data_IF_617223006734
#
_entry.id   IF_617223006734
#
_cell.length_a   1.000
_cell.length_b   1.000
_cell.length_c   1.000
_cell.angle_alpha   90.00
_cell.angle_beta   90.00
_cell.angle_gamma   90.00
#
_symmetry.space_group_name_H-M   'P 1'
#
loop_
_entity.id
_entity.type
_entity.pdbx_description
1 polymer ?
#
# COMPACT_ATOMS: atom_id res chain seq x y z
N UNK A 1 24.26 1.30 45.97
CA UNK A 1 23.54 0.63 45.06
C UNK A 1 23.48 0.51 43.73
N UNK A 2 24.86 0.89 43.24
CA UNK A 2 24.91 1.62 41.87
C UNK A 2 25.69 0.44 40.99
N UNK A 3 26.52 -0.66 41.70
CA UNK A 3 27.56 -1.64 40.75
C UNK A 3 26.66 -2.58 39.97
N UNK A 4 25.36 -2.82 40.85
CA UNK A 4 24.42 -3.80 40.05
C UNK A 4 23.62 -3.56 38.74
N UNK A 5 23.45 -2.32 38.92
CA UNK A 5 22.42 -1.78 37.47
C UNK A 5 23.11 -1.23 36.32
N UNK A 6 24.34 -1.09 36.47
CA UNK A 6 25.28 -0.57 35.19
C UNK A 6 25.65 -2.73 35.05
N UNK A 7 25.68 -3.39 35.47
CA UNK A 7 26.24 -4.69 35.30
C UNK A 7 24.48 -4.98 34.31
N UNK A 8 23.76 -5.34 35.11
CA UNK A 8 22.19 -5.25 33.97
C UNK A 8 22.05 -4.33 32.85
N UNK A 9 22.91 -3.63 32.79
CA UNK A 9 22.30 -2.37 31.69
C UNK A 9 23.08 -3.12 30.38
N UNK A 10 24.80 -3.45 30.97
CA UNK A 10 25.58 -3.88 29.95
C UNK A 10 24.81 -4.96 29.22
N UNK A 11 24.57 -6.05 30.24
CA UNK A 11 23.94 -7.22 30.07
C UNK A 11 22.60 -7.54 28.96
N UNK A 12 21.49 -6.43 29.07
CA UNK A 12 20.73 -5.94 28.23
C UNK A 12 21.41 -5.57 26.69
N UNK A 13 22.04 -4.64 26.89
CA UNK A 13 22.56 -4.37 25.67
C UNK A 13 23.44 -5.53 24.74
N UNK A 14 24.28 -5.61 25.42
CA UNK A 14 25.19 -7.08 25.08
C UNK A 14 23.46 -8.22 24.59
N UNK A 15 22.90 -8.28 25.16
CA UNK A 15 21.52 -9.57 24.67
C UNK A 15 20.91 -8.54 23.34
N UNK A 16 20.56 -7.68 22.80
CA UNK A 16 20.09 -6.93 22.07
C UNK A 16 20.92 -7.11 21.41
N UNK A 17 22.01 -6.65 20.94
CA UNK A 17 23.43 -6.58 19.95
C UNK A 17 23.45 -8.60 19.72
N UNK A 18 23.70 -9.42 20.70
CA UNK A 18 23.82 -10.43 20.14
C UNK A 18 22.09 -10.72 19.07
N UNK A 19 21.25 -10.85 20.03
CA UNK A 19 19.56 -10.92 19.40
C UNK A 19 19.62 -10.31 18.30
N UNK A 20 19.96 -8.99 17.96
CA UNK A 20 20.38 -7.99 16.67
C UNK A 20 21.25 -8.99 15.84
N UNK A 21 22.22 -9.48 16.65
CA UNK A 21 23.42 -10.34 15.42
C UNK A 21 23.15 -11.20 15.18
N UNK A 22 22.12 -12.43 15.73
CA UNK A 22 21.28 -13.22 15.49
C UNK A 22 20.41 -13.57 14.46
N UNK A 23 19.67 -11.99 14.84
CA UNK A 23 18.64 -11.98 14.33
C UNK A 23 19.04 -11.70 12.71
N UNK A 24 20.24 -11.58 12.68
CA UNK A 24 20.94 -11.34 10.83
C UNK A 24 21.45 -12.87 10.54
N UNK A 25 21.01 -13.89 11.34
CA UNK A 25 21.54 -15.04 10.15
C UNK A 25 20.64 -15.09 8.83
N UNK A 26 21.77 -15.05 8.22
CA UNK A 26 20.84 -15.14 6.76
C UNK A 26 20.97 -16.97 6.96
N UNK A 27 20.04 -16.88 6.51
CA UNK A 27 19.42 -18.26 6.43
C UNK A 27 19.52 -18.33 5.03
N UNK A 28 20.94 -18.68 4.45
CA UNK A 28 20.65 -19.33 2.92
C UNK A 28 19.69 -20.70 2.91
N UNK A 29 19.06 -20.15 2.17
CA UNK A 29 18.10 -21.23 1.21
C UNK A 29 19.22 -22.44 0.71
N UNK A 30 18.99 -23.64 0.91
CA UNK A 30 19.55 -24.77 0.39
C UNK A 30 19.61 -24.65 -1.00
N UNK A 31 20.93 -24.67 -1.66
CA UNK A 31 20.99 -25.06 -3.36
C UNK A 31 20.42 -25.82 -3.93
N UNK A 32 19.65 -25.36 -4.89
CA UNK A 32 19.01 -25.52 -5.61
C UNK A 32 19.15 -27.48 -5.93
N UNK A 33 17.87 -27.86 -6.27
CA UNK A 33 18.35 -29.68 -7.07
C UNK A 33 18.07 -29.58 -8.30
N UNK A 34 18.32 -29.69 -9.05
CA UNK A 34 18.10 -30.12 -10.74
C UNK A 34 17.35 -31.06 -10.68
N UNK A 35 16.40 -31.33 -12.07
CA UNK A 35 15.77 -32.44 -12.24
C UNK A 35 16.59 -32.40 -14.13
N UNK A 36 17.16 -33.32 -14.13
CA UNK A 36 17.52 -33.66 -15.56
C UNK A 36 15.83 -34.38 -16.60
N UNK A 37 16.08 -33.87 -17.46
CA UNK A 37 15.28 -34.26 -18.82
C UNK A 37 16.10 -34.51 -19.84
N UNK A 38 15.58 -35.46 -20.50
CA UNK A 38 16.57 -35.71 -21.75
C UNK A 38 16.00 -36.77 -23.03
N UNK A 39 16.37 -36.55 -24.31
CA UNK A 39 15.95 -37.37 -25.53
C UNK A 39 16.28 -36.49 -26.55
N UNK A 40 15.52 -36.84 -27.68
CA UNK A 40 15.05 -36.15 -29.02
C UNK A 40 14.66 -35.25 -29.15
N UNK A 41 14.29 -33.94 -29.55
CA UNK A 41 13.53 -32.49 -30.07
C UNK A 41 13.64 -32.65 -31.33
N UNK A 42 12.12 -33.12 -31.98
CA UNK A 42 11.61 -32.70 -33.06
C UNK A 42 10.63 -31.40 -33.34
N UNK A 43 10.43 -31.16 -34.76
CA UNK A 43 10.13 -30.37 -34.95
C UNK A 43 8.25 -31.12 -35.44
N UNK A 44 7.23 -30.31 -35.99
CA UNK A 44 5.79 -30.42 -36.52
C UNK A 44 5.59 -31.45 -37.01
N UNK A 45 6.88 -31.40 -38.32
CA UNK A 45 6.74 -32.19 -38.84
C UNK A 45 7.35 -34.03 -38.94
N UNK A 46 7.85 -34.01 -37.95
CA UNK A 46 8.78 -35.43 -36.93
C UNK A 46 10.27 -35.08 -36.75
N UNK A 47 10.60 -33.92 -38.14
CA UNK A 47 11.93 -34.06 -38.15
C UNK A 47 12.81 -33.51 -36.84
N UNK A 48 14.17 -33.65 -36.59
CA UNK A 48 15.19 -33.80 -35.79
C UNK A 48 15.62 -31.71 -35.67
N UNK A 49 15.00 -31.54 -34.93
CA UNK A 49 15.31 -30.08 -34.59
C UNK A 49 16.82 -29.75 -35.04
N UNK A 50 17.33 -28.57 -35.41
CA UNK A 50 18.77 -28.79 -36.02
C UNK A 50 19.66 -28.01 -34.62
N UNK A 51 20.95 -28.56 -34.86
CA UNK A 51 22.21 -28.21 -33.89
C UNK A 51 22.08 -26.54 -33.41
N UNK A 52 22.06 -26.88 -32.22
CA UNK A 52 22.21 -25.53 -31.87
C UNK A 52 21.04 -24.67 -31.30
N UNK A 53 19.64 -25.52 -31.85
CA UNK A 53 18.50 -25.08 -31.19
C UNK A 53 18.14 -24.82 -29.48
N UNK A 54 18.10 -23.70 -29.33
CA UNK A 54 17.74 -23.40 -27.75
C UNK A 54 16.62 -24.11 -27.44
N UNK A 55 16.70 -24.80 -26.01
CA UNK A 55 15.86 -25.29 -25.39
C UNK A 55 15.42 -24.93 -24.41
N UNK A 56 14.46 -24.46 -23.99
CA UNK A 56 14.24 -23.55 -22.39
C UNK A 56 13.09 -24.50 -21.13
N UNK A 57 13.55 -24.17 -20.33
CA UNK A 57 12.49 -25.42 -19.66
C UNK A 57 11.60 -23.98 -18.75
N UNK A 58 10.66 -23.51 -18.59
CA UNK A 58 9.87 -23.03 -17.91
C UNK A 58 8.90 -23.55 -16.56
N UNK A 59 9.03 -22.57 -15.60
CA UNK A 59 8.01 -22.83 -14.81
C UNK A 59 7.54 -21.67 -14.35
N UNK A 60 6.38 -21.66 -14.34
CA UNK A 60 5.57 -20.21 -14.17
C UNK A 60 5.63 -19.13 -14.88
N UNK A 61 6.79 -19.43 -16.20
CA UNK A 61 6.93 -18.27 -17.53
C UNK A 61 8.05 -17.84 -16.95
N UNK A 62 8.90 -18.21 -15.83
CA UNK A 62 9.94 -18.32 -16.00
C UNK A 62 11.34 -19.09 -15.73
N UNK A 63 12.46 -19.00 -16.84
CA UNK A 63 13.31 -20.18 -16.92
C UNK A 63 14.23 -20.71 -16.23
N UNK A 64 14.10 -22.09 -15.56
CA UNK A 64 14.65 -22.76 -14.74
C UNK A 64 15.84 -23.36 -15.47
N UNK A 65 15.93 -23.33 -17.18
CA UNK A 65 16.92 -24.27 -17.33
C UNK A 65 18.56 -23.67 -17.49
N UNK A 66 19.47 -24.75 -17.60
CA UNK A 66 20.67 -24.52 -17.55
C UNK A 66 21.42 -23.94 -18.84
N UNK A 67 20.38 -23.22 -19.82
CA UNK A 67 20.58 -22.90 -21.11
C UNK A 67 21.25 -23.98 -22.12
N UNK A 68 20.03 -25.04 -22.18
CA UNK A 68 21.15 -25.93 -22.88
C UNK A 68 20.13 -25.98 -24.44
N UNK A 69 20.38 -27.03 -25.22
CA UNK A 69 20.78 -26.77 -27.07
C UNK A 69 20.54 -27.96 -27.65
N UNK A 70 20.07 -28.13 -28.48
CA UNK A 70 20.55 -29.39 -29.46
C UNK A 70 21.84 -29.66 -29.47
N UNK A 71 22.64 -31.05 -29.65
CA UNK A 71 23.57 -31.00 -29.33
C UNK A 71 24.06 -31.75 -30.65
N UNK A 72 23.65 -32.41 -31.32
CA UNK A 72 23.59 -33.04 -32.86
C UNK A 72 22.60 -33.35 -33.55
N UNK A 73 23.06 -33.79 -34.83
CA UNK A 73 21.62 -34.12 -35.78
C UNK A 73 20.62 -34.78 -35.78
N UNK A 74 20.54 -35.50 -34.46
CA UNK A 74 19.64 -36.46 -33.93
C UNK A 74 18.62 -35.75 -33.15
N UNK A 75 18.78 -34.67 -32.86
CA UNK A 75 17.93 -34.08 -32.13
C UNK A 75 18.54 -33.66 -30.71
N UNK A 76 19.05 -34.86 -30.52
CA UNK A 76 19.33 -34.76 -28.97
C UNK A 76 19.80 -33.64 -28.39
N UNK A 77 18.88 -34.05 -26.88
CA UNK A 77 18.96 -32.62 -26.07
C UNK A 77 19.71 -33.49 -24.32
N UNK A 78 19.70 -32.35 -23.48
CA UNK A 78 20.08 -32.47 -21.87
C UNK A 78 19.63 -31.40 -21.30
N UNK A 79 18.46 -31.29 -20.69
CA UNK A 79 18.22 -29.92 -19.77
C UNK A 79 18.29 -30.34 -18.12
N UNK A 80 18.63 -29.13 -17.50
CA UNK A 80 18.47 -29.29 -16.59
C UNK A 80 17.72 -28.11 -15.95
N UNK A 81 16.77 -28.37 -15.13
CA UNK A 81 15.91 -27.74 -14.55
C UNK A 81 15.71 -27.87 -13.02
N UNK A 82 16.06 -26.30 -12.54
CA UNK A 82 16.38 -25.71 -11.47
C UNK A 82 15.46 -25.84 -10.47
N UNK A 83 14.72 -26.52 -9.18
CA UNK A 83 14.22 -26.03 -8.88
C UNK A 83 13.90 -26.76 -6.99
N UNK A 84 13.27 -25.85 -6.36
CA UNK A 84 13.73 -25.99 -4.74
C UNK A 84 14.29 -27.05 -4.22
N UNK A 85 14.89 -27.22 -2.81
CA UNK A 85 15.31 -28.12 -1.74
C UNK A 85 14.45 -29.32 -1.21
N UNK A 86 13.21 -28.44 -1.84
CA UNK A 86 12.38 -29.44 -0.60
C UNK A 86 11.68 -30.66 -1.21
N UNK A 87 11.65 -31.96 -0.73
CA UNK A 87 11.26 -32.97 -0.83
C UNK A 87 9.75 -33.42 -0.77
N UNK A 88 8.93 -32.07 -0.27
CA UNK A 88 7.81 -32.66 -0.36
C UNK A 88 6.74 -31.61 -0.77
N UNK A 89 5.41 -32.17 -1.07
CA UNK A 89 4.53 -30.93 -1.98
C UNK A 89 4.48 -29.57 -1.25
N UNK A 90 3.91 -29.02 -1.44
CA UNK A 90 3.46 -27.42 -0.60
C UNK A 90 4.09 -26.91 0.50
N UNK A 91 5.58 -27.17 0.29
CA UNK A 91 6.43 -26.37 1.14
C UNK A 91 7.22 -25.30 0.27
N UNK A 92 7.26 -24.57 -0.04
CA UNK A 92 8.48 -23.43 -0.12
C UNK A 92 9.47 -23.33 0.17
N UNK A 93 10.66 -22.94 0.32
CA UNK A 93 11.56 -22.46 1.12
C UNK A 93 10.86 -21.07 1.58
N UNK A 94 10.18 -20.50 0.79
CA UNK A 94 9.68 -18.74 0.84
C UNK A 94 8.12 -18.77 0.86
N UNK A 95 7.00 -18.56 1.24
CA UNK A 95 5.76 -18.37 1.78
C UNK A 95 5.24 -17.51 0.22
N UNK A 96 6.41 -16.57 -0.45
CA UNK A 96 6.16 -15.62 -1.12
C UNK A 96 6.92 -15.13 -2.41
N UNK A 97 7.84 -15.63 -2.61
CA UNK A 97 8.43 -15.87 -3.70
C UNK A 97 8.90 -17.06 -4.20
N UNK A 98 9.28 -17.21 -5.42
CA UNK A 98 9.60 -18.60 -5.93
C UNK A 98 10.95 -18.51 -5.97
N UNK A 99 11.60 -19.42 -5.57
CA UNK A 99 13.15 -19.62 -5.83
C UNK A 99 13.94 -20.79 -7.05
N UNK A 100 12.84 -21.43 -7.71
CA UNK A 100 13.07 -22.60 -8.42
C UNK A 100 11.21 -23.55 -8.23
N UNK A 101 11.11 -24.37 -9.53
CA UNK A 101 10.27 -25.54 -9.58
C UNK A 101 10.27 -26.38 -8.12
N UNK A 102 8.69 -26.80 -7.72
CA UNK A 102 8.38 -27.64 -6.64
C UNK A 102 8.22 -28.52 -6.74
N UNK A 103 8.10 -29.26 -6.38
CA UNK A 103 7.50 -31.12 -6.69
C UNK A 103 6.35 -30.94 -7.20
N UNK A 104 6.40 -32.00 -8.45
CA UNK A 104 5.05 -31.86 -8.67
C UNK A 104 4.53 -30.53 -10.07
N UNK A 105 5.35 -29.52 -9.76
CA UNK A 105 5.03 -28.11 -10.89
C UNK A 105 5.52 -29.24 -12.53
N UNK A 106 4.14 -28.42 -13.30
CA UNK A 106 4.51 -29.13 -14.66
C UNK A 106 5.68 -28.09 -15.39
N UNK A 107 6.63 -28.52 -15.74
CA UNK A 107 8.26 -27.80 -16.11
C UNK A 107 7.36 -27.67 -18.21
N UNK A 108 7.58 -26.84 -18.70
CA UNK A 108 6.96 -26.29 -20.31
C UNK A 108 7.83 -26.33 -20.61
N UNK A 109 8.20 -26.65 -21.95
CA UNK A 109 9.85 -26.73 -22.68
C UNK A 109 9.19 -25.64 -23.79
N UNK A 110 9.95 -25.10 -24.46
CA UNK A 110 10.16 -23.77 -25.28
C UNK A 110 11.15 -24.26 -26.27
N UNK A 111 11.10 -23.66 -27.60
CA UNK A 111 12.51 -24.26 -28.54
C UNK A 111 13.05 -22.31 -28.86
N UNK A 112 13.14 -21.87 -27.15
CA UNK A 112 13.72 -20.53 -27.32
C UNK A 112 13.23 -20.28 -26.00
N UNK A 113 13.34 -18.54 -25.73
CA UNK A 113 13.49 -17.89 -24.45
C UNK A 113 12.35 -16.68 -24.09
N UNK A 114 11.07 -16.86 -25.07
CA UNK A 114 9.81 -16.22 -25.45
C UNK A 114 10.23 -14.64 -25.49
N UNK A 115 11.58 -14.19 -25.26
CA UNK A 115 12.00 -12.93 -25.91
C UNK A 115 11.52 -12.45 -27.62
N UNK A 116 11.39 -13.64 -27.86
CA UNK A 116 10.38 -13.56 -29.20
C UNK A 116 9.14 -14.57 -29.76
N UNK A 117 8.61 -14.52 -31.22
CA UNK A 117 8.28 -15.72 -31.11
C UNK A 117 8.74 -17.20 -30.96
N UNK A 118 8.00 -18.18 -30.32
CA UNK A 118 8.51 -19.17 -29.79
C UNK A 118 8.29 -20.23 -29.87
N UNK A 119 8.51 -21.56 -30.30
CA UNK A 119 7.93 -22.59 -31.03
C UNK A 119 7.59 -23.73 -28.99
N UNK A 120 6.47 -23.73 -28.49
CA UNK A 120 6.51 -24.62 -27.85
C UNK A 120 5.84 -25.82 -27.66
N UNK A 121 6.98 -26.98 -26.76
CA UNK A 121 6.47 -28.69 -27.17
C UNK A 121 5.39 -28.74 -26.82
N UNK A 122 4.79 -30.13 -27.25
CA UNK A 122 3.50 -30.86 -26.75
C UNK A 122 3.59 -31.40 -24.97
N UNK A 123 4.78 -31.81 -24.85
CA UNK A 123 5.32 -32.36 -23.41
C UNK A 123 5.28 -31.52 -22.57
N UNK A 124 4.89 -31.43 -21.46
CA UNK A 124 5.31 -30.76 -19.82
C UNK A 124 5.36 -32.32 -19.20
N UNK A 125 6.42 -32.38 -18.16
CA UNK A 125 6.88 -33.04 -17.30
C UNK A 125 6.80 -32.47 -15.84
N UNK A 126 6.44 -33.71 -14.81
CA UNK A 126 6.17 -32.94 -13.78
C UNK A 126 7.38 -32.84 -12.94
N UNK A 127 7.88 -31.51 -12.12
CA UNK A 127 9.31 -31.03 -11.62
C UNK A 127 9.26 -32.52 -10.59
N UNK A 128 10.45 -33.31 -10.17
CA UNK A 128 10.78 -33.29 -9.32
C UNK A 128 12.31 -33.54 -8.84
N UNK A 129 13.01 -33.47 -8.01
CA UNK A 129 14.32 -33.34 -7.29
C UNK A 129 15.10 -34.80 -7.62
N UNK A 130 16.50 -34.34 -8.29
CA UNK A 130 17.19 -35.14 -8.49
C UNK A 130 17.57 -36.43 -9.07
N UNK A 131 16.25 -36.08 -10.14
CA UNK A 131 15.42 -37.43 -10.96
C UNK A 131 15.63 -37.05 -12.23
N UNK A 132 15.81 -37.90 -13.37
CA UNK A 132 16.71 -38.35 -14.94
C UNK A 132 14.88 -39.06 -15.24
N UNK A 133 14.65 -37.76 -16.25
CA UNK A 133 13.40 -38.40 -17.13
C UNK A 133 13.59 -38.48 -18.60
N UNK A 134 13.35 -39.54 -19.38
CA UNK A 134 13.80 -39.74 -20.82
C UNK A 134 12.19 -39.56 -21.62
N UNK A 135 12.53 -38.38 -22.43
CA UNK A 135 10.99 -37.44 -22.89
C UNK A 135 11.68 -37.07 -24.23
N UNK A 136 10.85 -37.50 -25.24
CA UNK A 136 10.95 -37.12 -26.57
C UNK A 136 10.45 -35.79 -26.55
N UNK A 137 10.87 -34.72 -27.21
CA UNK A 137 10.08 -33.66 -27.20
C UNK A 137 9.96 -32.99 -28.46
N UNK A 138 8.16 -32.78 -28.85
CA UNK A 138 7.76 -32.66 -30.28
C UNK A 138 7.01 -31.41 -30.50
N UNK A 139 7.27 -30.51 -30.90
CA UNK A 139 7.01 -28.92 -31.49
C UNK A 139 5.49 -29.06 -31.40
N UNK A 140 4.58 -28.89 -30.54
CA UNK A 140 3.30 -28.68 -30.23
C UNK A 140 2.27 -27.73 -32.20
N UNK A 141 1.33 -27.66 -31.97
CA UNK A 141 0.50 -26.73 -32.76
C UNK A 141 0.30 -25.92 -33.29
N UNK A 142 0.76 -25.29 -34.38
CA UNK A 142 0.67 -23.34 -34.59
C UNK A 142 -0.84 -23.05 -34.01
N UNK A 143 -1.73 -23.64 -34.09
CA UNK A 143 -2.91 -23.16 -33.21
C UNK A 143 -3.02 -22.60 -31.54
N UNK A 144 -2.12 -23.83 -30.86
CA UNK A 144 -1.29 -24.02 -29.88
C UNK A 144 -0.62 -23.29 -29.31
N UNK A 145 0.36 -22.32 -30.30
CA UNK A 145 1.56 -21.92 -29.52
C UNK A 145 1.09 -20.14 -29.94
N UNK A 146 1.65 -19.39 -28.47
CA UNK A 146 1.18 -18.42 -28.41
C UNK A 146 1.74 -17.39 -29.02
N UNK A 147 1.43 -16.31 -29.45
CA UNK A 147 2.39 -14.94 -29.46
C UNK A 147 2.87 -14.28 -28.65
N UNK A 148 4.29 -13.96 -28.83
CA UNK A 148 4.79 -13.30 -28.12
C UNK A 148 4.67 -11.86 -27.30
N UNK A 149 3.31 -11.63 -27.09
CA UNK A 149 2.71 -10.43 -26.21
C UNK A 149 3.46 -10.15 -24.90
N UNK A 150 3.70 -8.61 -25.11
CA UNK A 150 4.57 -8.31 -23.62
C UNK A 150 4.02 -7.41 -23.19
N UNK A 151 3.81 -7.52 -21.79
CA UNK A 151 3.71 -6.09 -20.70
C UNK A 151 4.71 -4.88 -20.88
N UNK A 152 4.25 -4.50 -21.24
CA UNK A 152 4.84 -3.15 -21.93
C UNK A 152 5.17 -2.30 -20.59
N UNK A 153 4.49 -1.67 -19.62
CA UNK A 153 4.28 -1.03 -18.85
C UNK A 153 2.98 -1.34 -17.73
N UNK A 154 3.32 -0.86 -16.57
CA UNK A 154 2.68 -0.79 -15.51
C UNK A 154 2.56 0.58 -13.96
N UNK A 155 1.14 0.81 -14.04
CA UNK A 155 1.04 1.77 -13.10
C UNK A 155 0.19 1.16 -11.71
N UNK A 156 1.16 0.79 -10.70
CA UNK A 156 0.14 0.65 -9.47
C UNK A 156 -0.21 1.74 -8.76
N UNK A 157 0.34 2.90 -8.88
CA UNK A 157 -0.47 4.26 -7.82
C UNK A 157 -0.94 5.06 -8.95
N UNK A 158 -1.97 5.33 -9.56
CA UNK A 158 -2.13 6.63 -10.55
C UNK A 158 -2.63 7.40 -10.09
N UNK A 159 -1.93 8.90 -10.65
CA UNK A 159 -1.64 10.09 -9.82
C UNK A 159 -2.93 10.49 -9.28
N UNK A 160 -3.78 10.12 -9.95
CA UNK A 160 -5.23 11.09 -10.07
C UNK A 160 -6.16 9.85 -9.15
N UNK A 161 -5.56 8.69 -8.57
CA UNK A 161 -6.26 7.29 -8.37
C UNK A 161 -7.15 7.18 -8.92
N UNK A 162 -7.88 6.20 -8.58
CA UNK A 162 -8.70 4.78 -9.71
C UNK A 162 -8.15 3.55 -9.86
N UNK A 163 -8.46 3.05 -11.05
CA UNK A 163 -7.47 1.55 -10.74
C UNK A 163 -6.33 1.70 -11.36
N UNK A 164 -5.74 0.89 -10.74
CA UNK A 164 -4.17 0.14 -11.51
C UNK A 164 -4.70 -0.06 -12.77
N UNK A 165 -3.39 -0.32 -14.07
CA UNK A 165 -3.27 -0.47 -15.29
C UNK A 165 -1.96 -0.64 -15.76
N UNK A 166 -2.21 -1.11 -16.66
CA UNK A 166 -1.05 -2.16 -17.54
C UNK A 166 -1.26 -1.74 -19.07
N UNK A 167 0.59 -1.13 -19.62
CA UNK A 167 -0.21 -1.34 -21.32
C UNK A 167 0.83 -2.59 -21.64
N UNK A 168 0.00 -3.25 -22.51
CA UNK A 168 -0.03 -4.70 -23.31
C UNK A 168 0.75 -4.03 -24.46
N UNK A 169 1.53 -4.82 -25.22
CA UNK A 169 1.87 -4.75 -26.42
C UNK A 169 2.63 -5.66 -27.22
N UNK A 170 2.50 -5.87 -28.80
CA UNK A 170 2.73 -6.97 -29.75
C UNK A 170 3.70 -6.50 -30.92
N UNK A 171 4.40 -6.89 -30.04
CA UNK A 171 6.06 -7.05 -30.84
C UNK A 171 5.82 -7.47 -32.25
N UNK A 172 4.70 -7.58 -32.61
CA UNK A 172 5.02 -9.15 -33.73
C UNK A 172 4.46 -8.46 -34.84
N UNK A 173 4.82 -8.66 -36.25
CA UNK A 173 4.34 -8.13 -37.64
C UNK A 173 2.43 -8.66 -37.94
N UNK A 174 2.21 -9.24 -37.27
CA UNK A 174 0.68 -9.83 -37.04
C UNK A 174 -0.30 -9.24 -35.93
N UNK A 175 -1.87 -9.11 -36.31
CA UNK A 175 -2.52 -8.77 -35.04
C UNK A 175 -2.62 -9.59 -34.28
N UNK A 176 -2.95 -9.72 -32.80
CA UNK A 176 -3.50 -10.65 -31.86
C UNK A 176 -4.75 -10.71 -31.39
N UNK A 177 -5.47 -11.31 -31.15
CA UNK A 177 -6.62 -11.87 -30.41
C UNK A 177 -6.59 -11.98 -28.84
N UNK A 178 -6.55 -10.45 -28.14
CA UNK A 178 -7.04 -10.93 -26.35
C UNK A 178 -7.44 -11.69 -26.04
N UNK A 179 -8.63 -12.19 -26.34
CA UNK A 179 -9.47 -13.01 -25.59
C UNK A 179 -8.95 -14.19 -25.46
N UNK A 180 -7.57 -14.42 -26.08
CA UNK A 180 -6.42 -15.62 -26.05
C UNK A 180 -5.94 -15.77 -25.36
N UNK A 181 -5.61 -14.58 -24.26
CA UNK A 181 -4.88 -13.96 -23.17
C UNK A 181 -5.51 -13.89 -21.57
N UNK A 182 -4.61 -13.48 -20.57
CA UNK A 182 -5.43 -12.95 -19.47
C UNK A 182 -4.15 -12.58 -18.45
N UNK A 183 -4.27 -11.63 -17.76
CA UNK A 183 -3.24 -11.10 -17.03
C UNK A 183 -3.78 -12.29 -15.32
N UNK A 184 -2.59 -12.27 -14.42
CA UNK A 184 -3.06 -13.14 -13.53
C UNK A 184 -1.58 -12.40 -12.28
N UNK A 185 -2.26 -12.76 -11.31
CA UNK A 185 -1.40 -12.24 -10.29
C UNK A 185 -0.97 -13.37 -9.39
N UNK A 186 0.50 -13.73 -8.58
CA UNK A 186 0.00 -14.23 -7.76
C UNK A 186 -0.49 -14.35 -6.55
N UNK A 187 -0.70 -15.37 -5.74
CA UNK A 187 -1.17 -15.67 -4.15
C UNK A 187 -0.42 -16.00 -3.15
N UNK A 188 -0.13 -15.61 -2.06
CA UNK A 188 0.60 -16.67 -0.37
C UNK A 188 0.75 -17.80 -1.09
N UNK A 189 1.63 -18.68 -1.30
CA UNK A 189 1.99 -20.11 -0.99
C UNK A 189 1.15 -20.97 -2.84
N UNK A 190 0.98 -19.60 -3.44
CA UNK A 190 0.89 -20.28 -5.30
C UNK A 190 1.00 -19.39 -6.08
N UNK A 191 1.29 -19.53 -7.70
CA UNK A 191 1.83 -18.96 -8.70
C UNK A 191 0.22 -18.72 -9.35
N UNK A 192 -1.05 -18.70 -8.60
CA UNK A 192 -2.37 -18.89 -8.94
C UNK A 192 -3.24 -17.75 -7.92
N UNK A 193 -3.18 -16.73 -8.75
CA UNK A 193 -3.97 -15.69 -7.60
C UNK A 193 -4.85 -15.09 -8.55
N UNK A 194 -5.37 -13.90 -8.75
CA UNK A 194 -6.20 -13.33 -9.13
C UNK A 194 -6.26 -13.05 -10.42
N UNK A 195 -7.40 -13.36 -11.70
CA UNK A 195 -6.97 -13.06 -12.54
C UNK A 195 -7.67 -12.24 -13.27
N UNK A 196 -7.95 -11.73 -14.41
CA UNK A 196 -8.45 -11.04 -15.39
C UNK A 196 -8.58 -11.36 -17.30
N UNK A 197 -9.39 -11.71 -17.58
CA UNK A 197 -9.22 -11.87 -18.96
C UNK A 197 -9.50 -10.69 -19.50
N UNK A 198 -8.65 -10.66 -20.91
CA UNK A 198 -8.41 -9.94 -21.66
C UNK A 198 -9.51 -9.55 -22.89
N UNK A 199 -9.73 -8.59 -23.60
CA UNK A 199 -10.36 -8.43 -25.04
C UNK A 199 -10.30 -7.60 -25.66
N UNK A 200 -10.82 -7.85 -27.07
CA UNK A 200 -10.29 -7.10 -28.21
C UNK A 200 -9.33 -7.78 -29.24
N UNK A 201 -8.62 -7.00 -30.03
CA UNK A 201 -7.51 -6.92 -30.76
C UNK A 201 -6.45 -6.06 -30.89
N UNK A 202 -5.31 -6.53 -30.54
CA UNK A 202 -4.01 -5.81 -30.59
C UNK A 202 -3.24 -6.04 -32.04
N UNK A 203 -3.28 -4.52 -32.58
CA UNK A 203 -2.64 -4.93 -34.10
C UNK A 203 -1.02 -5.15 -34.09
N UNK A 204 -0.49 -5.10 -34.67
CA UNK A 204 1.40 -5.50 -35.60
C UNK A 204 1.47 -4.37 -34.57
N UNK A 205 2.97 -4.70 -34.08
CA UNK A 205 3.86 -3.74 -33.57
C UNK A 205 3.00 -2.07 -32.62
N UNK A 206 1.82 -2.32 -31.63
CA UNK A 206 0.81 -1.43 -31.18
C UNK A 206 0.89 -1.92 -29.68
N UNK A 207 0.33 -0.97 -28.70
CA UNK A 207 0.16 -0.93 -27.34
C UNK A 207 -1.46 -0.84 -27.18
N UNK A 208 -1.92 -1.52 -26.21
CA UNK A 208 -2.99 -0.83 -25.34
C UNK A 208 -3.48 -1.05 -24.16
N UNK A 209 -3.62 -0.46 -23.68
CA UNK A 209 -4.17 -0.13 -21.94
C UNK A 209 -4.98 -1.17 -21.66
N UNK A 210 -4.69 -1.66 -20.17
CA UNK A 210 -5.85 -2.24 -19.52
C UNK A 210 -6.11 -1.70 -18.45
N UNK A 211 -7.15 -1.55 -17.94
CA UNK A 211 -7.46 -1.21 -16.63
C UNK A 211 -7.91 -2.33 -15.71
N UNK A 212 -6.62 -2.53 -14.55
CA UNK A 212 -7.17 -3.70 -13.76
C UNK A 212 -8.52 -3.37 -12.91
N UNK A 213 -8.91 -4.40 -12.06
CA UNK A 213 -10.34 -4.47 -11.79
C UNK A 213 -10.23 -3.71 -10.16
N UNK A 214 -9.19 -3.36 -9.45
CA UNK A 214 -9.10 -2.45 -8.68
C UNK A 214 -8.18 -1.96 -8.11
N UNK A 215 -8.17 -0.57 -7.00
CA UNK A 215 -6.93 0.19 -6.97
C UNK A 215 -5.56 -0.27 -6.82
N UNK A 216 -6.09 -1.56 -6.12
CA UNK A 216 -5.22 -2.32 -4.80
C UNK A 216 -5.24 -3.97 -5.81
N UNK A 217 -5.24 -4.21 -7.01
CA UNK A 217 -5.36 -5.52 -7.45
C UNK A 217 -3.81 -6.14 -7.14
N UNK A 218 -2.48 -4.60 -7.81
CA UNK A 218 -1.67 -5.82 -7.22
C UNK A 218 -1.24 -4.49 -6.09
N UNK A 219 0.29 -5.20 -5.27
CA UNK A 219 0.41 -4.22 -4.49
C UNK A 219 1.77 -3.61 -4.48
N UNK A 220 1.65 -2.85 -4.53
CA UNK A 220 2.46 -0.96 -5.24
C UNK A 220 3.88 -1.16 -4.13
N UNK A 221 4.11 -1.97 -3.35
CA UNK A 221 5.18 -1.62 -2.76
C UNK A 221 6.30 -3.41 -3.02
N UNK A 222 5.67 -4.27 -3.71
CA UNK A 222 5.81 -5.06 -4.81
C UNK A 222 4.91 -6.21 -4.83
N UNK A 223 5.53 -6.77 -6.04
CA UNK A 223 4.22 -7.51 -7.13
C UNK A 223 4.58 -8.45 -7.74
N UNK A 224 3.99 -9.68 -8.58
CA UNK A 224 4.64 -9.94 -9.80
C UNK A 224 2.91 -10.34 -9.99
N UNK A 225 3.41 -9.60 -11.65
CA UNK A 225 2.75 -9.48 -12.82
C UNK A 225 2.75 -10.71 -14.03
N UNK A 226 1.39 -11.62 -14.24
CA UNK A 226 1.93 -12.36 -15.72
C UNK A 226 1.23 -11.98 -17.07
N UNK A 227 1.26 -12.56 -18.07
CA UNK A 227 0.23 -12.52 -19.18
C UNK A 227 0.53 -13.78 -19.22
N UNK A 228 -0.82 -14.28 -19.39
CA UNK A 228 -0.28 -15.40 -19.70
C UNK A 228 -1.41 -15.94 -21.10
N UNK A 229 -1.29 -17.12 -21.53
CA UNK A 229 -2.17 -17.35 -23.19
C UNK A 229 -3.11 -18.84 -22.77
N UNK A 230 -4.21 -18.60 -22.91
CA UNK A 230 -4.95 -19.32 -22.88
C UNK A 230 -5.07 -20.58 -23.73
N UNK A 231 -4.66 -21.41 -23.54
CA UNK A 231 -4.73 -23.26 -24.21
C UNK A 231 -5.80 -23.63 -24.87
N UNK A 232 -5.99 -23.40 -25.87
CA UNK A 232 -7.44 -24.19 -26.63
C UNK A 232 -7.48 -25.77 -26.36
N UNK A 233 -6.11 -26.12 -26.00
CA UNK A 233 -6.18 -27.51 -26.00
C UNK A 233 -5.85 -28.07 -27.32
N UNK A 234 -6.78 -29.48 -27.67
CA UNK A 234 -6.65 -30.58 -28.52
C UNK A 234 -5.70 -31.14 -29.18
N UNK A 235 -5.60 -32.07 -29.93
CA UNK A 235 -4.58 -33.37 -30.95
C UNK A 235 -3.20 -32.29 -31.02
N UNK A 236 -2.30 -32.54 -29.88
CA UNK A 236 -0.82 -32.05 -30.62
C UNK A 236 -0.90 -31.03 -30.00
N UNK A 237 -1.63 -30.38 -28.84
CA UNK A 237 -1.73 -28.99 -28.21
C UNK A 237 -0.39 -28.76 -27.51
N UNK A 238 0.21 -27.38 -27.50
CA UNK A 238 2.07 -27.36 -26.73
C UNK A 238 1.18 -27.24 -25.08
N UNK A 239 2.17 -27.50 -24.84
CA UNK A 239 2.37 -27.27 -23.16
C UNK A 239 1.45 -28.63 -22.78
N UNK A 240 1.02 -29.56 -23.19
CA UNK A 240 -0.10 -30.80 -22.74
C UNK A 240 -1.21 -29.67 -22.86
N UNK A 241 -2.11 -28.86 -23.57
CA UNK A 241 -3.02 -27.92 -23.16
C UNK A 241 -2.99 -27.00 -22.02
N UNK A 242 -1.90 -26.96 -21.25
CA UNK A 242 -2.17 -26.29 -19.64
C UNK A 242 -1.51 -24.63 -21.00
N UNK A 243 -1.97 -23.66 -19.72
CA UNK A 243 -2.12 -22.34 -20.61
C UNK A 243 -0.74 -21.91 -20.14
N UNK A 244 0.34 -21.33 -21.22
CA UNK A 244 1.42 -20.73 -20.95
C UNK A 244 1.57 -19.35 -20.61
N UNK A 245 2.58 -19.18 -19.48
CA UNK A 245 3.21 -17.57 -19.53
C UNK A 245 4.14 -17.18 -20.26
N UNK A 246 3.64 -16.00 -20.84
CA UNK A 246 4.68 -15.16 -22.54
C UNK A 246 5.53 -14.53 -21.79
N UNK A 247 4.69 -14.08 -20.72
CA UNK A 247 5.67 -12.91 -20.31
C UNK A 247 5.35 -12.58 -18.56
N UNK A 248 6.44 -12.45 -17.70
CA UNK A 248 6.71 -11.75 -16.12
C UNK A 248 7.00 -10.70 -16.29
N UNK A 249 6.36 -9.73 -15.34
CA UNK A 249 7.09 -8.85 -14.26
C UNK A 249 7.04 -9.08 -12.73
N UNK A 250 8.19 -9.19 -11.96
CA UNK A 250 8.22 -9.18 -11.02
C UNK A 250 8.97 -8.11 -10.44
N UNK A 251 8.22 -7.27 -9.54
CA UNK A 251 8.86 -5.62 -9.48
C UNK A 251 8.69 -5.54 -7.41
N UNK A 252 9.62 -5.28 -7.27
CA UNK A 252 9.84 -4.45 -5.55
C UNK A 252 10.22 -3.32 -5.15
N UNK A 253 9.78 -2.51 -4.16
CA UNK A 253 10.39 -1.62 -3.20
C UNK A 253 11.79 -2.02 -2.57
N UNK A 254 12.44 -1.21 -2.68
CA UNK A 254 14.16 -1.41 -2.61
C UNK A 254 14.10 -1.20 -0.93
N UNK A 255 13.50 -0.34 -0.65
CA UNK A 255 12.88 0.02 1.64
C UNK A 255 11.91 -0.05 2.14
N UNK A 256 10.79 -0.77 1.61
CA UNK A 256 10.09 -0.87 2.27
C UNK A 256 9.17 -2.23 1.52
N UNK A 257 9.66 -2.75 0.69
CA UNK A 257 9.02 -3.79 -0.28
C UNK A 257 8.49 -4.68 0.52
N UNK A 258 7.23 -5.39 -0.31
CA UNK A 258 6.43 -6.51 -0.02
C UNK A 258 7.32 -8.19 -0.19
N UNK A 259 8.36 -7.57 -0.93
CA UNK A 259 8.87 -8.85 -1.05
C UNK A 259 10.04 -8.84 -0.68
N UNK A 260 10.42 -7.95 0.20
CA UNK A 260 11.83 -7.61 1.30
C UNK A 260 12.42 -8.67 1.50
N UNK A 261 12.20 -9.71 1.01
CA UNK A 261 13.24 -11.10 1.19
C UNK A 261 13.02 -12.00 -0.21
N UNK A 262 13.73 -12.10 -1.00
CA UNK A 262 13.92 -12.81 -1.98
C UNK A 262 15.76 -13.33 -1.45
N UNK A 263 15.31 -14.43 -1.72
CA UNK A 263 16.42 -15.31 -1.46
C UNK A 263 17.79 -15.44 -2.11
N UNK A 264 18.87 -15.15 -1.76
CA UNK A 264 19.81 -15.55 -3.01
C UNK A 264 19.61 -16.49 -4.44
N UNK A 265 18.93 -17.32 -4.60
CA UNK A 265 18.72 -18.30 -5.64
C UNK A 265 17.73 -18.18 -6.55
N UNK A 266 16.69 -16.99 -5.84
CA UNK A 266 15.72 -17.01 -7.40
C UNK A 266 16.75 -16.57 -8.93
N UNK A 267 16.20 -16.96 -9.67
CA UNK A 267 17.12 -16.66 -11.10
C UNK A 267 16.04 -15.53 -11.82
N UNK A 268 15.05 -15.01 -11.63
CA UNK A 268 14.10 -13.82 -11.85
C UNK A 268 14.46 -12.70 -10.97
N UNK A 269 14.91 -11.47 -11.79
CA UNK A 269 15.29 -10.24 -10.45
C UNK A 269 14.59 -9.51 -10.13
N UNK A 270 14.17 -8.64 -9.12
CA UNK A 270 13.26 -7.76 -9.26
C UNK A 270 13.01 -6.29 -10.23
N UNK A 271 12.19 -6.02 -10.75
CA UNK A 271 12.38 -4.49 -11.15
C UNK A 271 11.99 -3.56 -10.28
N UNK A 272 12.14 -2.45 -10.10
CA UNK A 272 12.04 -1.16 -9.36
C UNK A 272 9.92 -0.91 -9.62
N UNK A 273 10.21 -1.09 -7.92
CA UNK A 273 8.69 -0.62 -8.09
C UNK A 273 7.76 0.70 -8.28
N UNK A 274 6.85 0.65 -9.19
CA UNK A 274 6.74 2.72 -9.75
C UNK A 274 6.10 3.11 -8.30
N UNK A 275 6.10 4.28 -8.59
CA UNK A 275 5.38 4.85 -7.24
C UNK A 275 4.55 5.83 -7.36
N UNK A 276 3.57 6.87 -7.13
CA UNK A 276 2.70 7.67 -7.37
C UNK A 276 3.16 8.18 -8.76
N UNK A 277 1.95 8.46 -9.35
CA UNK A 277 2.45 9.05 -10.77
C UNK A 277 3.40 8.20 -12.24
N UNK A 278 3.83 7.12 -11.69
CA UNK A 278 5.05 6.39 -12.18
C UNK A 278 4.46 5.27 -12.44
N UNK A 279 4.93 5.08 -14.04
CA UNK A 279 5.04 3.75 -14.48
C UNK A 279 6.63 2.94 -14.61
N UNK A 280 5.99 1.75 -14.25
CA UNK A 280 7.15 0.77 -14.66
C UNK A 280 7.17 0.15 -16.04
N UNK A 281 8.20 0.92 -16.99
CA UNK A 281 8.08 0.87 -18.43
C UNK A 281 9.56 0.22 -19.15
N UNK A 282 8.87 -0.86 -20.33
CA UNK A 282 10.13 -0.79 -21.53
C UNK A 282 10.25 -0.16 -22.08
N UNK A 283 11.23 -0.26 -23.53
CA UNK A 283 10.77 0.77 -24.56
C UNK A 283 9.57 0.48 -25.47
N UNK A 284 9.79 1.18 -26.13
CA UNK A 284 8.07 1.55 -26.84
C UNK A 284 8.05 0.45 -27.56
N UNK A 285 9.37 -0.64 -28.29
CA UNK A 285 9.28 -1.39 -29.35
C UNK A 285 8.83 -3.06 -28.16
N UNK A 286 8.72 -2.69 -26.74
CA UNK A 286 8.96 -3.77 -26.26
C UNK A 286 9.93 -4.53 -26.39
N UNK A 287 11.25 -4.20 -26.29
CA UNK A 287 12.05 -5.36 -26.13
C UNK A 287 12.52 -6.16 -25.28
N UNK A 288 12.87 -7.43 -24.59
CA UNK A 288 12.77 -8.10 -23.91
C UNK A 288 14.05 -9.01 -24.23
N UNK A 289 14.60 -8.96 -22.92
CA UNK A 289 15.77 -9.98 -22.91
C UNK A 289 15.94 -10.64 -21.34
N UNK A 290 14.29 -10.74 -20.91
CA UNK A 290 14.20 -11.16 -19.68
C UNK A 290 14.81 -11.43 -18.53
N UNK A 291 15.10 -9.71 -18.34
CA UNK A 291 15.99 -9.17 -17.13
C UNK A 291 15.69 -8.23 -16.94
N UNK A 292 15.30 -8.10 -15.50
CA UNK A 292 15.11 -6.51 -14.51
C UNK A 292 15.24 -5.05 -15.47
N UNK A 293 16.49 -5.51 -15.97
CA UNK A 293 17.09 -4.19 -16.68
C UNK A 293 16.11 -4.01 -17.91
N UNK A 294 15.18 -4.88 -18.56
CA UNK A 294 14.00 -4.09 -19.66
C UNK A 294 13.11 -2.85 -19.18
N UNK A 295 13.20 -3.24 -17.65
CA UNK A 295 12.46 -2.12 -17.12
C UNK A 295 13.30 -0.76 -16.59
N UNK A 296 12.73 0.47 -16.56
CA UNK A 296 12.72 1.54 -15.99
C UNK A 296 11.68 2.09 -15.25
N UNK A 297 11.85 3.03 -14.41
CA UNK A 297 10.80 4.14 -13.85
C UNK A 297 10.43 5.36 -14.94
N UNK A 298 9.26 5.47 -15.26
CA UNK A 298 8.76 6.85 -16.01
C UNK A 298 7.87 7.68 -15.32
N UNK A 299 7.46 8.55 -16.16
CA UNK A 299 6.07 9.19 -15.66
C UNK A 299 4.69 8.26 -16.25
N UNK A 300 3.95 8.96 -15.30
CA UNK A 300 2.78 8.01 -15.45
C UNK A 300 1.90 8.84 -16.86
N UNK A 301 1.99 7.79 -18.27
CA UNK A 301 1.44 8.44 -19.71
C UNK A 301 0.05 9.64 -19.48
N UNK A 302 0.30 10.87 -19.90
CA UNK A 302 -0.86 11.53 -19.99
C UNK A 302 -0.81 12.22 -19.03
N UNK A 303 -0.19 12.92 -17.90
CA UNK A 303 0.12 13.85 -16.77
C UNK A 303 0.46 14.97 -17.02
N UNK A 304 -0.88 16.22 -16.49
CA UNK A 304 0.03 17.47 -17.24
C UNK A 304 1.33 17.96 -16.24
N UNK A 305 1.67 19.16 -16.85
CA UNK A 305 2.96 19.32 -15.89
C UNK A 305 2.77 19.21 -14.55
N UNK A 306 3.79 19.16 -13.79
CA UNK A 306 3.87 19.56 -12.13
C UNK A 306 4.03 20.81 -11.82
N UNK A 307 2.83 21.13 -10.59
CA UNK A 307 2.98 22.26 -10.63
C UNK A 307 3.30 22.16 -8.36
N UNK A 308 3.78 22.99 -7.88
CA UNK A 308 3.78 22.94 -6.48
C UNK A 308 2.32 22.45 -5.55
N UNK A 309 2.14 22.13 -4.81
CA UNK A 309 0.81 21.84 -4.17
C UNK A 309 0.49 22.89 -3.20
N UNK A 310 -1.04 23.13 -3.22
CA UNK A 310 -1.51 24.20 -2.16
C UNK A 310 -1.37 23.67 -1.33
N UNK A 311 -1.38 24.27 0.19
CA UNK A 311 -1.17 24.50 1.27
C UNK A 311 -1.91 25.63 1.93
N UNK A 312 -2.55 25.37 3.26
CA UNK A 312 -3.10 26.50 4.10
C UNK A 312 -3.58 25.90 5.09
N UNK A 313 -2.98 26.61 6.22
CA UNK A 313 -3.16 26.55 7.46
C UNK A 313 -4.25 27.30 8.09
N UNK A 314 -5.26 25.93 8.56
CA UNK A 314 -6.51 26.22 8.97
C UNK A 314 -6.85 26.85 10.55
N UNK A 315 -6.29 25.70 11.55
CA UNK A 315 -5.31 26.09 12.71
C UNK A 315 -4.09 26.28 13.17
N UNK A 316 -3.47 27.02 13.97
CA UNK A 316 -4.34 28.04 14.25
C UNK A 316 -3.97 29.18 13.64
N UNK A 317 -5.12 30.28 13.63
CA UNK A 317 -5.38 31.42 13.02
C UNK A 317 -3.75 32.44 13.66
N UNK A 318 -3.71 33.50 12.58
CA UNK A 318 -2.21 34.09 12.59
C UNK A 318 -2.23 35.29 14.07
N UNK A 319 -1.56 34.91 14.88
CA UNK A 319 -1.37 35.59 16.10
C UNK A 319 -2.30 35.20 17.35
N UNK A 320 -3.06 33.95 16.93
CA UNK A 320 -3.68 32.93 18.09
C UNK A 320 -3.26 33.53 19.11
N UNK A 321 -3.89 33.16 20.39
CA UNK A 321 -3.57 32.86 21.56
C UNK A 321 -3.36 31.08 21.73
N UNK A 322 -2.59 30.53 21.91
CA UNK A 322 -2.64 29.09 22.02
C UNK A 322 -2.24 28.57 23.74
N UNK A 323 -3.17 27.91 24.56
CA UNK A 323 -3.05 27.52 25.63
C UNK A 323 -1.68 27.00 26.35
N UNK A 324 -1.16 27.19 26.62
CA UNK A 324 0.10 26.61 27.48
C UNK A 324 0.28 25.35 27.99
N UNK A 325 1.22 24.47 28.09
CA UNK A 325 0.79 23.20 29.31
C UNK A 325 -0.06 22.65 28.84
N UNK A 326 -0.53 22.22 27.54
CA UNK A 326 -2.05 21.97 27.27
C UNK A 326 -1.84 21.16 25.88
N UNK A 327 -3.19 20.39 25.18
CA UNK A 327 -2.86 20.23 23.85
C UNK A 327 -3.97 21.13 22.84
N UNK A 328 -3.04 20.77 21.67
CA UNK A 328 -4.12 21.69 20.81
C UNK A 328 -3.54 21.05 19.34
N UNK A 329 -4.62 21.20 18.57
CA UNK A 329 -4.90 20.86 17.35
C UNK A 329 -4.26 22.10 16.33
N UNK A 330 -3.15 21.55 15.48
CA UNK A 330 -2.80 21.82 14.26
C UNK A 330 -3.44 21.74 12.96
N UNK A 331 -4.30 22.17 11.97
CA UNK A 331 -4.96 22.00 10.94
C UNK A 331 -4.58 22.41 9.91
N UNK A 332 -4.74 21.73 8.90
CA UNK A 332 -4.34 22.61 7.26
C UNK A 332 -5.60 21.87 6.37
N UNK A 333 -5.45 22.52 5.25
CA UNK A 333 -5.95 21.72 3.75
C UNK A 333 -4.84 22.32 2.94
N UNK A 334 -4.72 21.08 1.99
CA UNK A 334 -4.02 20.56 1.05
C UNK A 334 -4.71 20.15 -0.36
N UNK A 335 -3.96 20.64 -1.32
CA UNK A 335 -4.09 20.21 -3.02
C UNK A 335 -3.65 20.38 -4.12
N UNK A 336 -3.13 18.87 -5.14
CA UNK A 336 -2.34 18.93 -5.72
C UNK A 336 -2.84 19.48 -7.66
N UNK A 337 -2.33 19.49 -8.12
CA UNK A 337 -3.14 19.23 -9.69
C UNK A 337 -2.62 18.57 -10.24
N UNK A 338 -2.38 17.82 -10.36
CA UNK A 338 -1.20 16.34 -10.41
C UNK A 338 -2.11 14.99 -9.60
N UNK A 339 -1.67 15.37 -8.06
CA UNK A 339 -1.59 14.54 -7.50
C UNK A 339 -3.01 14.37 -6.48
N UNK A 340 -3.52 13.10 -5.91
CA UNK A 340 -4.33 13.12 -4.61
C UNK A 340 -3.86 13.25 -3.28
N UNK A 341 -4.43 13.90 -2.71
CA UNK A 341 -3.98 14.63 -1.35
C UNK A 341 -3.18 13.99 -0.32
N UNK A 342 -3.63 12.35 -0.75
CA UNK A 342 -2.85 10.91 0.08
C UNK A 342 -1.67 10.64 -0.08
N UNK A 343 -1.43 11.05 -1.21
CA UNK A 343 0.38 11.12 -1.98
C UNK A 343 0.89 11.80 -1.47
N UNK A 344 0.61 13.26 -0.91
CA UNK A 344 1.03 14.07 -0.21
C UNK A 344 2.01 14.36 0.81
N UNK A 345 3.28 14.40 0.54
CA UNK A 345 4.46 14.23 2.11
C UNK A 345 3.93 15.53 2.82
N UNK A 346 3.83 15.40 4.41
CA UNK A 346 3.72 16.50 5.35
C UNK A 346 4.54 16.59 6.54
N UNK A 347 5.17 17.98 6.47
CA UNK A 347 6.33 17.99 7.68
C UNK A 347 5.16 18.86 8.66
N UNK A 348 5.22 18.34 9.95
CA UNK A 348 5.06 20.10 10.66
C UNK A 348 6.02 20.59 11.72
N UNK A 349 6.29 21.62 11.91
CA UNK A 349 7.30 21.89 12.69
C UNK A 349 6.74 23.25 13.83
N UNK A 350 7.20 23.17 14.71
CA UNK A 350 6.94 24.15 15.64
C UNK A 350 8.20 24.74 16.06
N UNK A 351 8.09 26.49 16.20
CA UNK A 351 9.59 27.19 16.15
C UNK A 351 9.96 27.98 17.30
N UNK A 352 9.79 27.55 18.52
CA UNK A 352 10.02 28.59 19.62
C UNK A 352 11.32 28.96 20.14
N UNK A 353 11.60 30.34 20.24
CA UNK A 353 12.54 30.88 19.95
C UNK A 353 13.97 30.26 18.94
N UNK A 354 14.87 29.67 19.56
CA UNK A 354 15.78 29.09 18.29
C UNK A 354 15.67 27.73 18.29
N UNK A 355 14.50 26.93 18.92
CA UNK A 355 13.83 25.42 19.49
C UNK A 355 13.10 25.12 17.91
N UNK A 356 13.61 24.60 16.82
CA UNK A 356 12.73 23.65 16.00
C UNK A 356 12.19 22.48 17.11
N UNK A 357 10.77 22.06 16.64
CA UNK A 357 10.45 20.99 17.17
C UNK A 357 9.56 20.19 16.09
N UNK A 358 10.20 18.89 15.67
CA UNK A 358 9.20 18.34 14.65
C UNK A 358 7.72 17.47 15.01
N UNK A 359 6.66 17.64 14.91
CA UNK A 359 5.05 17.65 15.14
C UNK A 359 5.09 16.19 14.55
N UNK A 360 5.38 16.68 12.83
CA UNK A 360 4.77 15.63 12.20
C UNK A 360 6.45 15.50 10.91
N UNK A 361 6.86 14.04 10.74
CA UNK A 361 7.93 14.21 10.03
C UNK A 361 7.72 13.46 8.84
N UNK A 362 7.45 13.56 7.56
CA UNK A 362 7.03 12.59 6.13
C UNK A 362 6.08 11.68 6.13
N UNK A 363 4.98 12.25 6.67
CA UNK A 363 3.65 10.89 6.92
C UNK A 363 2.82 11.70 5.48
N UNK A 364 2.20 10.99 5.07
CA UNK A 364 1.11 10.63 3.60
C UNK A 364 -0.21 11.22 4.50
N UNK A 365 -0.63 12.23 3.45
CA UNK A 365 -2.11 12.62 3.54
C UNK A 365 -2.12 13.27 4.62
N UNK A 366 -2.31 13.84 5.63
CA UNK A 366 -2.27 14.02 6.80
C UNK A 366 -2.62 15.40 6.95
N UNK A 367 -3.96 15.68 7.49
CA UNK A 367 -4.37 17.11 7.31
C UNK A 367 -4.36 18.43 8.93
N UNK A 368 -4.04 16.89 10.20
CA UNK A 368 -4.42 17.35 11.54
C UNK A 368 -2.62 17.09 11.93
N UNK A 369 -2.80 17.84 12.74
CA UNK A 369 -1.44 17.08 14.16
C UNK A 369 -1.77 17.24 15.94
N UNK A 370 -1.57 16.77 16.41
CA UNK A 370 -1.60 17.23 17.85
C UNK A 370 -0.34 17.45 18.59
N UNK A 371 -0.67 19.09 19.01
CA UNK A 371 0.71 19.59 19.29
C UNK A 371 0.54 19.46 21.11
N UNK A 372 1.30 18.67 21.58
CA UNK A 372 1.24 19.35 23.14
C UNK A 372 2.09 20.53 23.58
N UNK A 373 1.64 21.30 24.01
CA UNK A 373 2.21 22.74 24.03
C UNK A 373 2.96 22.52 25.37
N UNK A 374 4.44 23.37 25.71
CA UNK A 374 5.22 23.16 26.89
C UNK A 374 4.18 24.14 27.34
N UNK A 375 5.03 23.70 29.12
CA UNK A 375 4.40 24.97 29.87
C UNK A 375 5.28 26.52 30.44
N UNK A 376 5.17 27.02 29.27
CA UNK A 376 6.01 28.60 28.89
C UNK A 376 4.96 29.37 28.63
N UNK A 377 5.23 30.64 28.90
CA UNK A 377 4.18 31.94 28.24
C UNK A 377 5.40 32.39 27.26
N UNK A 378 4.86 32.59 26.07
CA UNK A 378 6.14 32.94 24.73
C UNK A 378 5.35 33.92 23.66
N UNK A 379 6.09 34.32 23.13
CA UNK A 379 5.36 35.41 22.09
C UNK A 379 5.80 35.13 20.69
N UNK A 380 5.31 35.15 19.55
CA UNK A 380 6.06 34.55 18.14
C UNK A 380 6.47 33.00 18.04
N UNK A 381 5.86 32.20 18.37
CA UNK A 381 5.77 31.10 18.04
C UNK A 381 5.71 30.50 16.43
N UNK A 382 6.41 29.68 16.05
CA UNK A 382 6.16 30.13 14.40
C UNK A 382 5.46 27.99 14.28
N UNK A 383 4.12 28.59 14.06
CA UNK A 383 3.66 27.27 13.44
C UNK A 383 3.86 27.08 11.77
N UNK A 384 4.93 25.92 11.49
CA UNK A 384 5.20 25.05 9.86
C UNK A 384 4.63 24.44 9.47
N UNK A 385 3.79 24.37 8.31
CA UNK A 385 3.63 23.07 7.61
C UNK A 385 4.23 23.11 6.10
N UNK A 386 4.63 22.30 5.82
CA UNK A 386 5.17 21.72 4.29
C UNK A 386 4.94 20.85 3.57
N UNK A 387 4.36 20.72 2.75
CA UNK A 387 3.61 19.60 2.08
C UNK A 387 4.84 19.51 0.85
N UNK A 388 5.05 18.46 0.38
CA UNK A 388 6.25 18.03 -0.83
C UNK A 388 5.21 16.87 -1.57
N UNK A 389 5.17 17.03 -2.93
CA UNK A 389 4.26 16.02 -3.86
C UNK A 389 4.88 14.83 -4.26
N UNK A 390 4.84 13.76 -4.62
CA UNK A 390 5.77 12.71 -5.07
C UNK A 390 6.69 12.86 -6.64
N UNK A 391 6.62 13.74 -6.99
CA UNK A 391 7.46 14.49 -7.90
C UNK A 391 8.50 15.49 -7.52
N UNK A 392 8.26 15.68 -5.96
CA UNK A 392 9.61 17.01 -5.17
C UNK A 392 9.25 18.17 -5.08
N UNK A 393 7.66 19.02 -6.16
CA UNK A 393 7.59 19.95 -5.98
C UNK A 393 6.95 20.65 -4.48
N UNK A 394 6.85 21.39 -3.65
CA UNK A 394 7.11 21.64 -2.43
C UNK A 394 6.10 23.65 -2.21
N UNK A 395 5.64 23.15 -1.28
CA UNK A 395 4.65 24.22 -0.57
C UNK A 395 5.09 24.40 0.85
N UNK A 396 4.52 25.66 1.42
CA UNK A 396 4.33 25.84 2.97
C UNK A 396 3.61 26.82 3.40
N UNK A 397 3.28 27.05 4.12
CA UNK A 397 2.44 27.78 4.90
C UNK A 397 3.14 27.90 6.56
N UNK A 398 2.61 29.28 7.45
CA UNK A 398 3.19 29.27 8.59
C UNK A 398 2.09 30.36 9.01
N UNK A 399 2.01 30.39 10.54
CA UNK A 399 1.35 31.52 11.36
C UNK A 399 2.26 31.34 12.63
N UNK A 400 1.71 32.57 13.21
CA UNK A 400 2.70 32.75 14.14
C UNK A 400 1.88 33.07 15.26
N UNK A 401 1.95 31.86 16.43
CA UNK A 401 0.89 32.58 17.89
C UNK A 401 1.28 32.64 18.77
N UNK A 402 0.93 32.75 19.88
CA UNK A 402 1.77 33.10 21.53
C UNK A 402 1.06 31.92 22.01
N UNK A 403 1.75 31.60 23.15
CA UNK A 403 1.70 30.30 24.50
C UNK A 403 1.25 31.12 25.34
N UNK A 404 -0.06 30.89 26.11
CA UNK A 404 -0.50 32.01 26.95
C UNK A 404 -0.55 30.94 28.40
N UNK A 405 -0.07 30.82 29.56
CA UNK A 405 -0.76 29.83 31.21
C UNK A 405 -2.10 30.75 30.85
N UNK A 406 -3.11 30.20 31.11
CA UNK A 406 -4.32 30.26 31.99
C UNK A 406 -3.68 30.98 32.93
N UNK A 407 -4.07 31.75 33.49
CA UNK A 407 -3.82 32.33 35.17
C UNK A 407 -4.71 31.88 35.74
N UNK A 408 -4.11 31.37 37.23
CA UNK A 408 -4.83 31.03 37.97
C UNK A 408 -5.46 31.59 38.75
N UNK A 409 -5.37 32.92 38.66
CA UNK A 409 -6.42 34.03 39.16
C UNK A 409 -7.63 33.99 38.38
N UNK A 410 -7.76 34.03 36.84
CA UNK A 410 -9.11 33.80 36.28
C UNK A 410 -9.84 32.67 36.78
N UNK A 411 -9.68 31.49 36.92
CA UNK A 411 -10.09 30.35 37.21
C UNK A 411 -10.18 30.56 38.95
N UNK A 412 -9.89 31.16 39.92
CA UNK A 412 -10.19 31.74 41.22
C UNK A 412 -11.31 32.49 41.02
N UNK A 413 -11.08 33.42 40.31
CA UNK A 413 -11.74 34.72 40.05
C UNK A 413 -13.55 33.92 39.78
N UNK A 414 -12.92 33.09 38.49
CA UNK A 414 -14.76 32.99 37.95
C UNK A 414 -15.31 31.78 39.44
N UNK A 415 -14.20 31.21 40.22
CA UNK A 415 -14.63 30.36 41.61
C UNK A 415 -15.09 31.24 42.63
N UNK A 416 -14.86 32.46 42.54
CA UNK A 416 -15.09 33.28 43.45
C UNK A 416 -16.34 34.11 43.06
N UNK A 417 -16.77 34.26 41.53
CA UNK A 417 -18.12 34.97 41.35
C UNK A 417 -19.23 33.90 41.42
N UNK A 418 -18.54 32.19 41.07
CA UNK A 418 -20.18 31.57 41.24
C UNK A 418 -20.27 31.12 42.69
N UNK A 419 -19.31 31.11 43.46
CA UNK A 419 -19.22 31.38 45.00
C UNK A 419 -20.20 32.35 45.52
N UNK A 420 -19.75 33.47 45.13
CA UNK A 420 -20.77 34.98 45.62
C UNK A 420 -22.09 34.83 44.92
N UNK A 421 -22.51 34.31 43.72
CA UNK A 421 -23.13 34.32 42.87
C UNK A 421 -24.40 33.00 43.72
N UNK A 422 -23.53 31.84 44.03
CA UNK A 422 -24.77 30.41 44.86
C UNK A 422 -24.76 31.51 46.34
N UNK A 423 -24.10 32.23 47.11
CA UNK A 423 -24.74 32.87 48.52
C UNK A 423 -25.28 33.60 48.72
N UNK A 424 -25.12 34.58 47.34
CA UNK A 424 -26.45 35.49 46.95
C UNK A 424 -27.91 35.06 46.99
N UNK A 425 -28.17 34.16 46.13
CA UNK A 425 -29.25 33.52 46.04
C UNK A 425 -29.70 32.61 47.11
N UNK A 426 -28.23 32.14 47.71
CA UNK A 426 -28.76 31.49 49.47
C UNK A 426 -29.28 32.51 50.16
N UNK A 427 -29.13 33.75 50.41
CA UNK A 427 -29.21 34.46 51.43
C UNK A 427 -30.79 35.42 50.57
N UNK A 428 -30.70 34.96 49.72
CA UNK A 428 -32.66 35.96 48.76
C UNK A 428 -33.33 34.55 49.38
N UNK A 429 -32.59 33.37 49.70
CA UNK A 429 -33.74 32.37 49.89
C UNK A 429 -33.79 32.02 51.18
N UNK A 430 -33.06 32.39 51.90
CA UNK A 430 -33.43 32.51 53.77
C UNK A 430 -34.11 33.27 54.06
N UNK A 431 -33.48 34.93 53.22
CA UNK A 431 -34.39 36.14 53.53
C UNK A 431 -35.94 36.00 52.80
N UNK A 432 -36.32 34.83 52.13
CA UNK A 432 -37.67 35.07 51.63
C UNK A 432 -38.23 34.03 52.54
N UNK A 433 -37.46 33.11 53.32
CA UNK A 433 -37.94 32.66 54.40
C UNK A 433 -38.59 32.95 55.83
N UNK A 434 -37.74 34.09 56.16
CA UNK A 434 -38.14 34.73 57.01
C UNK A 434 -39.88 35.22 57.15
N UNK A 435 -40.76 34.41 57.76
CA UNK A 435 -41.70 34.62 58.47
C UNK A 435 -41.70 36.01 59.18
N UNK A 436 -43.02 36.95 58.49
CA UNK A 436 -43.21 38.58 59.13
C UNK A 436 -44.13 37.85 60.56
N UNK A 437 -43.44 38.96 61.54
CA UNK A 437 -43.55 39.16 62.85
C UNK A 437 -45.34 38.60 63.06
N UNK A 438 -45.89 38.03 63.73
CA UNK A 438 -47.29 38.52 64.30
C UNK A 438 -47.77 40.01 64.64
N UNK A 439 -49.01 39.90 64.19
CA UNK A 439 -49.70 41.37 64.09
C UNK A 439 -50.19 41.52 65.58
N UNK A 440 -49.55 43.14 66.26
CA UNK A 440 -50.04 43.34 67.94
C UNK A 440 -51.62 43.44 67.47
N UNK A 441 -52.13 42.81 68.66
CA UNK A 441 -53.94 42.55 69.43
C UNK A 441 -54.36 43.97 69.34
N UNK A 442 -56.02 44.07 69.11
CA UNK A 442 -56.80 45.52 68.53
C UNK A 442 -56.67 45.94 70.48
N UNK A 443 -56.37 47.56 70.42
CA UNK A 443 -56.85 48.37 71.20
C UNK A 443 -58.32 48.11 71.67
N UNK A 444 -58.79 48.50 73.06
CA UNK A 444 -59.94 49.28 73.11
C UNK A 444 -60.96 49.48 72.69
N UNK A 445 -62.22 49.53 72.69
CA UNK A 445 -63.29 50.74 72.02
C UNK A 445 -63.80 51.59 72.95
N UNK A 446 -63.49 52.87 72.01
CA UNK A 446 -64.25 54.54 72.47
C UNK A 446 -65.64 54.39 72.87
N UNK A 447 -66.27 55.52 73.93
CA UNK A 447 -67.75 54.90 74.30
C UNK A 447 -68.28 56.04 73.21
N UNK A 448 -69.56 55.68 73.01
CA UNK A 448 -70.33 55.59 72.07
C UNK A 448 -71.59 56.97 72.34
N UNK A 449 -71.41 57.39 71.48
CA UNK A 449 -72.18 59.15 71.42
C UNK A 449 -73.30 59.51 71.40
N UNK A 450 -74.05 60.03 71.98
CA UNK A 450 -76.08 60.14 71.82
C UNK A 450 -76.52 60.20 70.55
N UNK A 451 -77.55 58.93 70.99
CA UNK A 451 -78.71 58.68 69.60
C UNK A 451 -79.73 59.50 69.57
N UNK A 452 -79.62 60.47 68.43
CA UNK A 452 -81.21 61.74 68.24
C UNK A 452 -82.40 60.50 67.59
N UNK A 453 -83.38 60.07 68.25
CA UNK A 453 -84.34 59.67 67.65
C UNK A 453 -85.51 60.18 66.66
N UNK A 454 -85.66 60.03 65.32
CA UNK A 454 -86.87 59.81 65.17
C UNK A 454 -88.59 59.09 65.18
N UNK A 455 -89.37 59.21 65.22
CA UNK A 455 -90.79 58.80 65.96
C UNK A 455 -91.87 57.45 65.64
N UNK A 456 -91.89 56.77 67.04
CA UNK A 456 -93.27 56.25 66.64
C UNK A 456 -93.74 55.81 65.97
N UNK A 457 -94.29 54.36 65.50
CA UNK A 457 -95.49 53.54 65.78
C UNK A 457 -95.37 52.29 64.80
N UNK A 458 -96.69 51.03 65.54
CA UNK A 458 -97.19 51.08 66.22
C UNK A 458 -97.25 49.55 66.43
N UNK A 459 -97.63 49.14 67.43
CA UNK A 459 -98.45 47.86 67.78
C UNK A 459 -98.46 46.87 67.61
N UNK A 460 -98.29 45.75 68.56
CA UNK A 460 -99.16 44.62 69.41
C UNK A 460 -99.67 43.90 68.91
N UNK A 461 -99.54 42.33 68.88
CA UNK A 461 -100.63 41.64 69.05
C UNK A 461 -100.29 40.33 70.55
N UNK A 462 -100.70 40.32 71.27
CA UNK A 462 -100.84 39.37 72.95
C UNK A 462 -99.88 38.37 72.82
#
# INVERSE_FOLDING_TARGET
>A
MTGRVRVFASLLIVAMVAAALLSAILVAAPPPIPMRVQGQAFDRAGTALPVATPIRAFVDGVDYSNDPQVQNGAGTYSILTSGNSKDNANVSDTPTVQEGANLGDPVIYAAGDFTTATDVFRETVPWSPGTIRMTDLHVGSNATTPQPLKIEGLVTQPARGGNQFVYLCNPTGGSVALSAYYLETDAPGTYQGSSLSLSGVMNAASTIRQDLPLPTWLTSTGDALKLAYRNPGGVNASAAGRDVVVDRVEFNATRRGTLDWEPGNTIMGDAPAPGPGRILERDSTCTDTNQPSDFTIGLEPGLPPNGPPIVTLTMPTNGQAVPAAGAFIIAWTMSDDVFLSSYLLVWVNVTIGTQTIPLLNETLGDTAVLWMTPDIAVANVLVRVDVEDPFGARASDTRTVSLTRQSSLAIVVAALIAIVLGLFLLFAFLRARKKPAPPPGPPPSPPLAPMILPPVGAATVT
#
